data_IF_660525036766
#
_entry.id   IF_660525036766
#
_cell.length_a   1.000
_cell.length_b   1.000
_cell.length_c   1.000
_cell.angle_alpha   90.00
_cell.angle_beta   90.00
_cell.angle_gamma   90.00
#
_symmetry.space_group_name_H-M   'P 1'
#
loop_
_entity.id
_entity.type
_entity.pdbx_description
1 polymer ?
#
# COMPACT_ATOMS: atom_id res chain seq x y z
N UNK A 1 -19.47 17.05 3.38
CA UNK A 1 -18.42 18.24 3.08
C UNK A 1 -17.28 17.62 2.15
N UNK A 2 -17.32 17.94 1.11
CA UNK A 2 -16.53 17.14 -0.36
C UNK A 2 -15.42 18.32 -0.84
N UNK A 3 -14.61 18.34 -0.14
CA UNK A 3 -13.15 18.84 -0.89
C UNK A 3 -13.12 18.51 -1.90
N UNK A 4 -13.14 19.63 -2.46
CA UNK A 4 -12.23 19.74 -4.15
C UNK A 4 -11.87 18.33 -4.73
N UNK A 5 -12.67 17.75 -5.75
CA UNK A 5 -12.56 16.72 -6.72
C UNK A 5 -11.45 16.59 -7.50
N UNK A 6 -10.42 17.65 -7.19
CA UNK A 6 -9.06 17.65 -8.20
C UNK A 6 -8.11 16.88 -7.60
N UNK A 7 -7.88 15.84 -8.19
CA UNK A 7 -6.30 15.16 -7.58
C UNK A 7 -5.34 16.59 -7.90
N UNK A 8 -4.31 15.93 -5.89
CA UNK A 8 -3.14 16.20 -6.44
C UNK A 8 -2.31 16.55 -7.07
N UNK A 9 -1.72 17.34 -8.15
CA UNK A 9 -0.67 16.75 -9.18
C UNK A 9 0.23 15.73 -8.82
N UNK A 10 0.74 15.78 -7.63
CA UNK A 10 1.93 14.60 -7.20
C UNK A 10 0.78 13.69 -7.36
N UNK A 11 -0.73 13.30 -7.23
CA UNK A 11 -1.07 12.09 -6.94
C UNK A 11 -0.92 11.35 -8.14
N UNK A 12 -1.61 12.79 -9.36
CA UNK A 12 -1.24 12.07 -10.41
C UNK A 12 -0.26 11.67 -11.06
N UNK A 13 1.13 12.47 -10.65
CA UNK A 13 2.39 12.12 -11.13
C UNK A 13 2.60 10.70 -10.34
N UNK A 14 2.31 10.28 -9.67
CA UNK A 14 2.72 8.72 -8.77
C UNK A 14 1.55 7.86 -9.52
N UNK A 15 0.53 8.32 -9.66
CA UNK A 15 -0.48 7.04 -10.44
C UNK A 15 0.42 6.97 -11.77
N UNK A 16 0.95 7.96 -12.87
CA UNK A 16 1.48 7.88 -14.28
C UNK A 16 2.72 7.14 -13.93
N UNK A 17 3.58 7.68 -12.95
CA UNK A 17 5.16 6.83 -13.24
C UNK A 17 4.40 5.43 -12.53
N UNK A 18 3.73 5.08 -11.41
CA UNK A 18 3.25 3.81 -11.51
C UNK A 18 2.90 2.64 -12.22
N UNK A 19 2.10 3.54 -13.20
CA UNK A 19 1.32 2.93 -14.24
C UNK A 19 2.43 2.46 -15.56
N UNK A 20 3.34 3.40 -15.81
CA UNK A 20 3.98 3.55 -16.93
C UNK A 20 5.43 1.97 -16.29
N UNK A 21 5.57 2.48 -15.02
CA UNK A 21 6.66 1.43 -14.31
C UNK A 21 5.99 -0.12 -14.49
N UNK A 22 5.10 -0.62 -13.92
CA UNK A 22 3.89 -1.34 -14.04
C UNK A 22 3.87 -2.11 -15.52
N UNK A 23 3.66 -0.93 -16.51
CA UNK A 23 3.74 -1.49 -17.93
C UNK A 23 5.09 -1.74 -18.55
N UNK A 24 6.27 -0.81 -18.03
CA UNK A 24 7.44 -1.14 -18.23
C UNK A 24 8.06 -2.76 -17.95
N UNK A 25 7.68 -3.06 -17.17
CA UNK A 25 8.17 -4.62 -15.87
C UNK A 25 7.59 -5.21 -16.98
N UNK A 26 5.96 -5.21 -17.48
CA UNK A 26 5.09 -5.78 -18.71
C UNK A 26 5.84 -6.57 -19.66
N UNK A 27 6.47 -5.24 -19.90
CA UNK A 27 6.84 -5.84 -21.20
C UNK A 27 8.41 -6.42 -21.21
N UNK A 28 8.96 -6.22 -20.55
CA UNK A 28 10.58 -7.05 -20.01
C UNK A 28 10.16 -8.06 -19.73
N UNK A 29 8.79 -8.71 -19.27
CA UNK A 29 8.58 -9.90 -19.10
C UNK A 29 8.43 -10.02 -17.87
N UNK A 30 8.99 -9.46 -16.88
CA UNK A 30 9.37 -9.27 -15.44
C UNK A 30 7.76 -9.57 -14.95
N UNK A 31 7.92 -10.68 -14.03
CA UNK A 31 6.54 -11.32 -12.83
C UNK A 31 7.26 -11.71 -11.76
N UNK A 32 6.26 -11.34 -10.77
CA UNK A 32 6.64 -11.86 -9.70
C UNK A 32 6.71 -13.29 -9.60
N UNK A 33 5.62 -13.44 -10.30
CA UNK A 33 4.79 -15.50 -9.98
C UNK A 33 4.95 -16.15 -11.34
N UNK A 34 4.77 -17.56 -11.40
CA UNK A 34 4.88 -18.01 -12.18
C UNK A 34 3.58 -19.37 -11.68
N UNK A 35 2.85 -20.09 -12.92
CA UNK A 35 2.37 -21.20 -12.52
C UNK A 35 1.00 -20.80 -12.33
N UNK A 36 0.21 -19.54 -12.64
CA UNK A 36 -0.94 -19.27 -11.59
C UNK A 36 -1.88 -19.29 -12.65
N UNK A 37 -3.76 -19.52 -11.88
CA UNK A 37 -4.64 -19.58 -12.99
C UNK A 37 -5.03 -19.13 -14.10
N UNK A 38 -4.54 -17.54 -13.66
CA UNK A 38 -4.76 -16.46 -14.88
C UNK A 38 -3.48 -16.74 -15.60
N UNK A 39 -3.01 -16.90 -16.73
CA UNK A 39 -1.77 -17.04 -17.01
C UNK A 39 -1.21 -16.12 -18.06
N UNK A 40 -3.09 -15.78 -18.55
CA UNK A 40 -2.75 -14.58 -19.92
C UNK A 40 -2.00 -13.07 -19.37
N UNK A 41 -0.77 -12.77 -20.33
CA UNK A 41 -0.34 -11.83 -19.75
C UNK A 41 -1.04 -10.08 -19.37
N UNK A 42 -1.81 -10.14 -20.37
CA UNK A 42 -2.54 -8.74 -19.91
C UNK A 42 -3.64 -8.70 -18.45
N UNK A 43 -3.82 -9.66 -18.07
CA UNK A 43 -4.62 -9.92 -16.93
C UNK A 43 -3.88 -9.37 -15.63
N UNK A 44 -2.80 -9.42 -15.80
CA UNK A 44 -1.79 -8.45 -14.88
C UNK A 44 -1.64 -6.89 -14.23
N UNK A 45 -2.05 -6.55 -16.10
CA UNK A 45 -2.24 -5.48 -16.04
C UNK A 45 -3.56 -4.64 -15.54
N UNK A 46 -4.67 -5.26 -14.87
CA UNK A 46 -6.05 -5.01 -14.47
C UNK A 46 -5.49 -4.84 -12.80
N UNK A 47 -4.89 -5.33 -11.78
CA UNK A 47 -4.32 -5.08 -10.59
C UNK A 47 -3.67 -4.28 -10.61
N UNK A 48 -2.54 -3.74 -11.72
CA UNK A 48 -1.46 -2.83 -11.47
C UNK A 48 -2.28 -0.99 -12.27
N UNK A 49 -3.67 -1.15 -13.31
CA UNK A 49 -4.35 -0.08 -13.45
C UNK A 49 -5.02 0.55 -12.29
N UNK A 50 -5.62 -0.76 -11.73
CA UNK A 50 -6.83 -0.92 -10.00
C UNK A 50 -6.00 0.35 -8.91
N UNK A 51 -4.99 -0.41 -9.11
CA UNK A 51 -4.20 0.02 -8.01
C UNK A 51 -3.22 1.59 -7.93
N UNK A 52 -3.31 1.58 -9.34
CA UNK A 52 -2.77 2.79 -10.39
C UNK A 52 -3.95 4.03 -10.22
N UNK A 53 -5.53 3.89 -10.12
CA UNK A 53 -6.49 4.58 -9.97
C UNK A 53 -6.69 4.56 -8.10
N UNK A 54 -6.33 4.29 -7.62
CA UNK A 54 -6.31 4.10 -5.84
C UNK A 54 -5.60 5.43 -5.15
N UNK A 55 -3.83 5.73 -5.80
CA UNK A 55 -3.22 6.47 -5.72
C UNK A 55 -4.13 7.71 -5.73
N UNK A 56 -4.83 8.19 -6.85
CA UNK A 56 -5.47 9.32 -6.75
C UNK A 56 -6.57 9.57 -5.76
N UNK A 57 -7.49 8.90 -5.10
CA UNK A 57 -7.64 8.72 -3.90
C UNK A 57 -7.12 9.13 -2.87
N UNK A 58 -6.20 8.54 -2.85
CA UNK A 58 -4.93 8.48 -1.06
C UNK A 58 -5.38 9.59 -0.08
N UNK A 59 -5.74 11.01 -0.75
CA UNK A 59 -5.64 12.59 -0.12
C UNK A 59 -7.08 12.34 0.46
N UNK A 60 -7.93 12.30 -0.83
CA UNK A 60 -9.24 12.86 -0.32
C UNK A 60 -10.34 11.49 0.45
N UNK A 61 -9.77 10.19 -0.14
CA UNK A 61 -10.99 8.95 0.32
C UNK A 61 -10.09 7.87 0.75
N UNK A 62 -8.86 8.09 2.16
CA UNK A 62 -7.62 7.29 2.18
C UNK A 62 -8.39 5.43 2.63
N UNK A 63 -9.64 5.61 3.15
CA UNK A 63 -10.03 4.19 3.50
C UNK A 63 -10.83 3.50 2.16
N UNK A 64 -11.52 4.13 1.71
CA UNK A 64 -11.51 3.77 -0.56
C UNK A 64 -10.38 3.24 -0.54
N UNK A 65 -9.67 3.85 -0.68
CA UNK A 65 -8.34 3.08 -1.21
C UNK A 65 -7.52 2.49 -0.80
N UNK A 66 -7.17 2.27 0.52
CA UNK A 66 -7.10 0.68 1.25
C UNK A 66 -7.45 -0.12 0.42
N UNK A 67 -9.22 -0.13 0.28
CA UNK A 67 -9.49 -1.32 0.61
C UNK A 67 -9.46 -1.62 -0.88
N UNK A 68 -9.66 -0.54 -1.94
CA UNK A 68 -9.58 -1.40 -3.06
C UNK A 68 -8.01 -1.58 -3.67
N UNK A 69 -6.77 -1.06 -3.26
CA UNK A 69 -5.72 -1.64 -2.92
C UNK A 69 -5.64 -3.02 -2.34
N UNK A 70 -6.11 -2.97 -0.97
CA UNK A 70 -6.08 -4.51 -0.68
C UNK A 70 -6.69 -5.62 -1.68
N UNK A 71 -7.76 -5.66 -2.21
CA UNK A 71 -8.56 -6.30 -3.40
C UNK A 71 -7.99 -6.72 -4.39
N UNK A 72 -6.69 -4.98 -5.26
CA UNK A 72 -6.85 -5.34 -5.95
C UNK A 72 -4.53 -6.30 -5.89
N UNK A 73 -4.76 -6.25 -4.81
CA UNK A 73 -3.28 -6.92 -4.73
C UNK A 73 -3.64 -8.03 -3.97
N UNK A 74 -4.97 -8.57 -4.14
CA UNK A 74 -5.31 -9.84 -3.75
C UNK A 74 -5.82 -10.95 -4.82
N UNK A 75 -6.22 -9.83 -5.73
CA UNK A 75 -6.38 -9.93 -6.80
C UNK A 75 -4.58 -9.84 -8.00
N UNK A 76 -3.61 -9.50 -7.83
CA UNK A 76 -2.45 -9.44 -8.28
C UNK A 76 -1.89 -11.21 -7.81
N UNK A 77 -2.46 -11.45 -6.98
CA UNK A 77 -1.99 -13.13 -6.56
C UNK A 77 -2.47 -14.29 -7.47
N UNK A 78 -3.50 -13.66 -8.50
CA UNK A 78 -4.12 -14.49 -9.24
C UNK A 78 -3.92 -14.82 -10.35
N UNK A 79 -2.75 -13.87 -10.51
CA UNK A 79 -2.18 -13.27 -11.96
C UNK A 79 -0.73 -14.04 -11.94
N UNK A 80 -0.13 -13.44 -12.70
CA UNK A 80 1.70 -13.61 -13.22
C UNK A 80 2.20 -12.28 -11.64
N UNK A 81 2.18 -11.49 -11.22
CA UNK A 81 1.78 -10.59 -10.51
C UNK A 81 3.14 -9.95 -10.92
N UNK A 82 3.17 -8.47 -10.17
CA UNK A 82 3.20 -7.17 -10.11
C UNK A 82 4.22 -6.24 -9.29
N UNK A 83 5.45 -6.31 -9.54
CA UNK A 83 6.24 -5.59 -8.41
C UNK A 83 5.58 -3.77 -8.41
N UNK A 84 5.26 -3.74 -9.35
CA UNK A 84 4.89 -2.27 -9.75
C UNK A 84 3.23 -2.21 -8.59
N UNK A 85 2.58 -3.40 -8.34
CA UNK A 85 1.32 -3.68 -7.43
C UNK A 85 1.84 -3.56 -6.21
N UNK A 86 2.75 -4.28 -5.81
CA UNK A 86 3.35 -4.02 -4.48
C UNK A 86 4.25 -2.72 -3.60
N UNK A 87 4.55 -2.15 -4.86
CA UNK A 87 5.15 -0.79 -4.31
C UNK A 87 4.36 0.29 -4.13
N UNK A 88 3.22 -0.16 -5.20
CA UNK A 88 2.01 1.02 -5.12
C UNK A 88 0.86 0.90 -3.91
N UNK A 89 0.96 -0.51 -3.85
CA UNK A 89 0.18 -0.64 -2.38
C UNK A 89 1.16 -0.37 -1.24
N UNK A 90 2.20 -0.28 -0.96
CA UNK A 90 2.57 -0.05 0.26
C UNK A 90 2.69 1.73 0.36
N UNK A 91 2.77 2.72 -0.50
CA UNK A 91 2.64 3.84 -0.50
C UNK A 91 1.19 4.41 -0.16
N UNK A 92 -0.04 3.50 -1.09
CA UNK A 92 -0.85 3.35 -0.23
C UNK A 92 -1.38 3.08 1.06
N UNK A 93 -1.17 2.10 1.39
CA UNK A 93 -0.83 1.73 2.97
C UNK A 93 -0.29 3.01 3.94
N UNK A 94 0.84 3.30 3.45
CA UNK A 94 1.56 4.50 4.16
C UNK A 94 0.78 6.06 4.19
N UNK A 95 -0.18 6.49 3.11
CA UNK A 95 -0.72 7.39 2.68
C UNK A 95 -2.33 7.38 3.75
N UNK A 96 -2.75 5.90 3.87
CA UNK A 96 -4.00 5.58 4.60
C UNK A 96 -4.09 5.96 6.05
N UNK A 97 -2.32 5.74 6.43
CA UNK A 97 -2.18 6.02 7.91
C UNK A 97 -1.92 7.29 7.99
N UNK A 98 -1.08 8.10 7.12
CA UNK A 98 -0.55 9.52 7.12
C UNK A 98 -1.98 10.53 7.36
N UNK A 99 -2.75 10.46 5.92
CA UNK A 99 -3.87 10.97 5.88
C UNK A 99 -4.96 10.63 6.34
N UNK A 100 -5.40 9.25 6.95
CA UNK A 100 -6.56 8.76 7.64
C UNK A 100 -7.17 9.73 8.79
N UNK A 101 -8.29 8.72 9.21
CA UNK A 101 -8.35 9.43 10.52
C UNK A 101 -7.23 8.89 11.83
N UNK A 102 -7.18 9.69 12.83
CA UNK A 102 -6.56 9.02 14.23
C UNK A 102 -7.01 7.54 14.74
N UNK A 103 -7.91 7.03 14.51
CA UNK A 103 -8.44 5.28 14.56
C UNK A 103 -7.56 4.63 13.39
N UNK A 104 -7.28 5.25 12.07
CA UNK A 104 -6.82 4.42 11.38
C UNK A 104 -5.60 4.33 11.56
N UNK A 105 -4.67 5.36 12.01
CA UNK A 105 -3.28 5.90 12.24
C UNK A 105 -2.61 4.69 13.57
N UNK A 106 -3.80 4.29 14.38
CA UNK A 106 -3.83 3.25 15.91
C UNK A 106 -3.87 1.91 15.74
N UNK A 107 -4.92 1.87 14.69
CA UNK A 107 -5.43 0.37 14.05
C UNK A 107 -4.58 -0.35 13.08
N UNK A 108 -4.38 0.54 11.97
CA UNK A 108 -3.70 -0.31 10.64
C UNK A 108 -2.00 -1.09 11.30
N UNK A 109 -1.50 -0.18 11.99
CA UNK A 109 -0.32 -1.09 12.26
C UNK A 109 -0.21 -2.30 12.89
N UNK A 110 -1.11 -2.06 14.28
CA UNK A 110 -1.22 -3.27 14.70
C UNK A 110 -2.56 -4.51 14.14
N UNK A 111 -3.04 -4.02 13.38
CA UNK A 111 -3.80 -4.80 12.39
C UNK A 111 -2.65 -5.61 11.31
N UNK A 112 -1.99 -4.73 10.65
CA UNK A 112 -1.20 -5.80 9.61
C UNK A 112 -0.14 -6.44 10.61
N UNK A 113 0.13 -6.12 11.57
CA UNK A 113 1.26 -6.91 12.28
C UNK A 113 0.77 -8.40 13.09
N UNK A 114 -0.58 -8.12 13.45
CA UNK A 114 -0.98 -8.96 13.01
C UNK A 114 -1.53 -9.70 12.00
N UNK A 115 -1.94 -9.56 11.41
CA UNK A 115 -1.91 -10.18 9.93
C UNK A 115 -0.40 -11.04 9.28
N UNK A 116 -0.09 -10.39 9.79
CA UNK A 116 1.91 -10.95 9.57
C UNK A 116 2.12 -11.88 10.18
N UNK A 117 2.14 -12.06 11.82
CA UNK A 117 2.12 -13.27 12.71
C UNK A 117 1.33 -13.83 11.90
N UNK A 118 -0.22 -13.92 12.24
CA UNK A 118 -0.99 -14.82 11.91
C UNK A 118 -0.95 -15.95 10.44
N UNK A 119 -0.18 -15.22 9.18
CA UNK A 119 -0.01 -15.46 8.06
C UNK A 119 1.31 -16.32 8.13
N UNK A 120 2.03 -16.05 8.55
CA UNK A 120 3.47 -16.30 9.74
C UNK A 120 3.09 -17.79 9.89
N UNK A 121 2.50 -17.53 10.86
CA UNK A 121 2.12 -19.19 11.52
C UNK A 121 1.04 -20.01 10.67
N UNK A 122 0.34 -19.11 10.10
CA UNK A 122 -0.44 -20.35 9.87
C UNK A 122 -0.15 -21.30 8.11
N UNK A 123 0.93 -19.83 7.16
CA UNK A 123 1.74 -20.72 6.19
C UNK A 123 2.91 -21.60 6.65
N UNK A 124 2.96 -21.30 8.10
CA UNK A 124 4.64 -22.30 8.49
C UNK A 124 3.97 -23.96 8.97
N UNK A 125 2.78 -23.38 9.51
CA UNK A 125 1.70 -24.76 9.99
C UNK A 125 1.35 -25.61 9.02
N UNK A 126 1.07 -25.22 7.68
CA UNK A 126 0.75 -25.63 6.40
C UNK A 126 1.39 -26.23 5.72
N UNK A 127 2.79 -25.60 5.35
CA UNK A 127 3.66 -26.00 4.48
C UNK A 127 4.69 -26.80 5.33
N UNK A 128 5.05 -26.64 6.79
CA UNK A 128 6.21 -27.41 7.64
C UNK A 128 7.71 -27.23 7.04
N UNK A 129 7.53 -26.00 6.09
CA UNK A 129 9.21 -25.60 5.95
C UNK A 129 9.44 -24.56 6.09
N UNK A 130 10.92 -24.12 6.52
CA UNK A 130 10.78 -23.07 6.67
C UNK A 130 11.22 -21.61 6.30
N UNK A 131 10.99 -21.92 4.67
CA UNK A 131 10.76 -21.42 3.62
C UNK A 131 9.71 -20.04 3.89
N UNK A 132 8.74 -21.07 4.71
CA UNK A 132 7.43 -20.41 4.67
C UNK A 132 6.86 -19.39 5.91
N UNK A 133 8.70 -19.27 6.68
CA UNK A 133 8.33 -18.03 7.42
C UNK A 133 8.87 -16.65 6.59
N UNK A 134 9.29 -16.53 4.98
CA UNK A 134 9.39 -15.90 4.20
C UNK A 134 8.44 -14.92 3.84
N UNK A 135 7.40 -15.59 3.64
CA UNK A 135 5.84 -15.26 3.22
C UNK A 135 5.57 -14.00 4.42
N UNK A 136 5.48 -14.55 5.28
CA UNK A 136 5.28 -13.61 6.59
C UNK A 136 6.41 -12.12 6.78
N UNK A 137 7.78 -12.39 6.75
CA UNK A 137 8.26 -11.00 6.20
C UNK A 137 8.44 -10.51 4.97
N UNK A 138 8.05 -10.54 3.91
CA UNK A 138 7.57 -10.14 3.23
C UNK A 138 5.58 -9.55 3.18
N UNK A 139 5.30 -9.95 4.01
CA UNK A 139 3.41 -9.61 4.46
C UNK A 139 4.11 -8.47 5.16
N UNK A 140 4.97 -8.35 6.36
CA UNK A 140 5.27 -7.65 7.24
C UNK A 140 6.24 -6.28 6.44
N UNK A 141 6.97 -6.76 5.57
CA UNK A 141 7.95 -5.44 4.54
C UNK A 141 6.89 -4.43 3.86
N UNK A 142 5.98 -5.13 3.60
CA UNK A 142 4.39 -4.23 2.51
C UNK A 142 3.77 -4.02 2.74
N UNK A 143 3.18 -4.53 3.98
CA UNK A 143 2.30 -3.59 5.16
C UNK A 143 2.37 -3.19 6.59
N UNK A 144 3.46 -3.51 7.22
CA UNK A 144 4.01 -3.31 8.56
C UNK A 144 4.63 -2.09 8.84
N UNK A 145 5.40 -2.11 7.66
CA UNK A 145 6.69 -1.26 7.22
C UNK A 145 5.90 0.27 6.78
N UNK A 146 5.38 0.62 6.12
CA UNK A 146 4.48 1.40 5.24
C UNK A 146 3.42 1.87 6.50
N UNK A 147 3.15 1.06 7.50
CA UNK A 147 1.88 1.73 8.24
C UNK A 147 2.85 2.09 9.13
N UNK A 148 4.12 1.74 9.71
CA UNK A 148 4.63 2.56 10.96
C UNK A 148 5.14 3.91 10.72
N UNK A 149 6.07 3.60 9.46
CA UNK A 149 6.52 4.89 8.81
C UNK A 149 5.39 6.25 8.29
N UNK A 150 3.92 5.64 8.39
CA UNK A 150 2.46 6.80 8.35
C UNK A 150 2.48 7.29 9.58
N UNK A 151 2.52 6.65 10.82
CA UNK A 151 2.60 6.58 12.29
C UNK A 151 3.63 8.08 12.35
N UNK A 152 5.09 7.17 12.27
CA UNK A 152 6.09 8.08 12.56
C UNK A 152 5.99 9.84 11.85
N UNK A 153 5.75 9.69 10.64
CA UNK A 153 5.86 11.06 9.95
C UNK A 153 4.75 11.57 10.11
N UNK A 154 3.28 10.95 10.77
CA UNK A 154 2.13 11.86 11.43
C UNK A 154 2.64 12.15 12.73
N UNK A 155 3.32 12.00 13.61
CA UNK A 155 3.48 12.00 14.70
C UNK A 155 4.62 13.39 14.71
N UNK A 156 5.71 13.75 13.94
CA UNK A 156 6.78 14.64 13.46
C UNK A 156 5.68 15.86 12.97
N UNK A 157 4.67 15.51 12.23
CA UNK A 157 4.18 17.04 11.73
C UNK A 157 3.32 17.27 12.57
N UNK A 158 2.43 16.82 13.48
CA UNK A 158 1.84 17.13 14.99
C UNK A 158 2.25 17.72 15.73
N UNK A 159 3.76 17.34 15.96
CA UNK A 159 4.88 17.70 16.44
C UNK A 159 4.93 19.41 16.51
N UNK A 160 5.94 19.72 14.93
CA UNK A 160 5.88 20.81 13.92
C UNK A 160 4.78 21.63 14.32
N UNK A 161 3.70 21.39 13.95
CA UNK A 161 2.57 22.32 14.41
C UNK A 161 2.05 22.68 15.65
N UNK A 162 2.51 21.66 16.43
CA UNK A 162 2.34 22.26 18.04
C UNK A 162 3.39 23.60 17.94
N UNK A 163 4.47 23.24 17.98
CA UNK A 163 5.38 24.41 18.02
C UNK A 163 5.63 25.46 17.19
N UNK A 164 5.10 24.91 16.37
CA UNK A 164 4.55 26.48 15.10
C UNK A 164 3.36 27.37 16.23
N UNK A 165 2.48 26.60 16.89
CA UNK A 165 1.56 27.66 16.83
C UNK A 165 2.13 27.77 17.96
N UNK A 166 2.91 27.63 19.35
CA UNK A 166 3.22 27.79 20.18
C UNK A 166 3.82 29.20 19.98
N UNK A 167 5.12 29.23 19.28
CA UNK A 167 5.93 30.58 18.95
C UNK A 167 4.89 31.61 18.32
N UNK A 168 3.68 31.58 17.45
CA UNK A 168 2.76 32.35 17.03
C UNK A 168 2.03 33.21 18.06
N UNK A 169 1.97 32.53 19.65
CA UNK A 169 1.25 32.68 20.48
C UNK A 169 2.14 33.75 21.38
N UNK A 170 3.68 33.80 21.57
CA UNK A 170 4.88 34.11 22.21
C UNK A 170 5.03 35.65 21.34
N UNK A 171 4.92 35.99 19.82
CA UNK A 171 5.53 36.86 19.14
C UNK A 171 4.41 37.77 19.15
#
# INVERSE_FOLDING_TARGET
MFTSIRPHRDDVALAVSGLLGGLLLWLLGLHTQGGRPFSAPWVTLVPVTVIAGTELLRRSAPRTALTVAVLALIADQFTRGSLATVLMFTDVMYAAVLYGTPAAARRLPVATLLITVASTIGFLAWFRRPEALLIGVVIGLVSFIPALTGVSVRSHRTAAEAARLAAAQTA
#
